data_IF_173795671461
#
_entry.id   IF_173795671461
#
_cell.length_a   1.000
_cell.length_b   1.000
_cell.length_c   1.000
_cell.angle_alpha   90.00
_cell.angle_beta   90.00
_cell.angle_gamma   90.00
#
_symmetry.space_group_name_H-M   'P 1'
#
loop_
_entity.id
_entity.type
_entity.pdbx_description
1 polymer ?
#
# COMPACT_ATOMS: atom_id res chain seq x y z
N UNK A 1 -19.56 -5.64 34.92
CA UNK A 1 -18.98 -5.01 34.03
C UNK A 1 -18.07 -4.15 34.21
N UNK A 2 -16.87 -4.10 32.96
CA UNK A 2 -15.94 -3.56 32.95
C UNK A 2 -15.50 -2.42 32.16
N UNK A 3 -15.74 -1.19 32.81
CA UNK A 3 -15.58 0.09 31.87
C UNK A 3 -13.91 0.39 31.42
N UNK A 4 -14.34 0.37 30.42
CA UNK A 4 -12.67 0.73 29.52
C UNK A 4 -12.47 1.99 29.44
N UNK A 5 -10.86 2.56 29.72
CA UNK A 5 -10.49 3.82 30.25
C UNK A 5 -11.25 4.43 29.05
N UNK A 6 -11.65 5.89 29.12
CA UNK A 6 -12.79 6.75 28.49
C UNK A 6 -11.77 7.56 27.38
N UNK A 7 -11.46 6.90 26.34
CA UNK A 7 -11.34 7.23 24.90
C UNK A 7 -12.04 8.13 24.59
N UNK A 8 -12.19 9.46 24.40
CA UNK A 8 -13.43 10.13 24.54
C UNK A 8 -13.51 10.00 22.71
N UNK A 9 -12.49 10.11 21.79
CA UNK A 9 -13.21 10.01 20.27
C UNK A 9 -13.51 8.46 19.85
N UNK A 10 -13.58 7.92 20.96
CA UNK A 10 -13.82 5.56 20.59
C UNK A 10 -15.24 5.53 21.12
N UNK A 11 -15.69 6.26 22.27
CA UNK A 11 -16.62 6.55 23.22
C UNK A 11 -18.03 7.63 22.20
N UNK A 12 -17.58 8.40 21.15
CA UNK A 12 -18.62 9.15 20.74
C UNK A 12 -18.83 7.94 18.86
N UNK A 13 -17.93 7.51 18.74
CA UNK A 13 -17.93 6.75 17.38
C UNK A 13 -18.84 5.52 17.36
N UNK A 14 -17.57 4.52 18.48
CA UNK A 14 -18.52 3.50 18.76
C UNK A 14 -19.24 2.97 19.74
N UNK A 15 -19.08 3.64 20.76
CA UNK A 15 -20.27 3.54 22.15
C UNK A 15 -21.22 3.99 22.01
N UNK A 16 -22.04 4.58 20.85
CA UNK A 16 -23.27 5.16 20.49
C UNK A 16 -23.89 3.80 19.52
N UNK A 17 -23.32 3.19 18.39
CA UNK A 17 -23.85 2.12 17.41
C UNK A 17 -23.71 1.10 18.01
N UNK A 18 -22.94 0.46 19.16
CA UNK A 18 -22.66 -0.69 19.83
C UNK A 18 -23.53 -1.60 20.88
N UNK A 19 -24.24 -2.26 20.37
CA UNK A 19 -24.98 -2.98 21.62
C UNK A 19 -24.44 -4.16 22.92
N UNK A 20 -23.72 -4.54 21.89
CA UNK A 20 -22.71 -5.58 23.08
C UNK A 20 -20.51 -5.68 23.16
N UNK A 21 -20.54 -6.25 23.49
CA UNK A 21 -18.91 -6.12 23.25
C UNK A 21 -18.54 -7.65 23.99
N UNK A 22 -17.49 -8.21 23.09
CA UNK A 22 -17.24 -9.79 23.65
C UNK A 22 -16.18 -9.98 23.36
N UNK A 23 -15.19 -11.12 24.15
CA UNK A 23 -13.90 -11.14 23.61
C UNK A 23 -13.61 -12.22 22.82
N UNK A 24 -12.84 -12.61 21.84
CA UNK A 24 -12.87 -14.25 21.87
C UNK A 24 -11.69 -14.97 22.72
N UNK A 25 -11.82 -16.14 22.54
CA UNK A 25 -10.93 -16.98 23.10
C UNK A 25 -9.22 -16.44 22.54
N UNK A 26 -9.38 -16.25 21.17
CA UNK A 26 -7.81 -15.63 20.85
C UNK A 26 -7.65 -13.79 21.30
N UNK A 27 -8.10 -13.62 22.00
CA UNK A 27 -7.97 -11.96 22.60
C UNK A 27 -8.36 -10.73 21.77
N UNK A 28 -9.16 -10.73 20.39
CA UNK A 28 -10.17 -9.92 19.39
C UNK A 28 -11.11 -9.89 20.51
N UNK A 29 -11.39 -8.34 19.87
CA UNK A 29 -12.64 -7.85 20.49
C UNK A 29 -13.75 -8.11 19.27
N UNK A 30 -15.12 -8.95 19.55
CA UNK A 30 -16.58 -8.79 18.98
C UNK A 30 -16.98 -7.51 19.36
N UNK A 31 -17.25 -7.09 18.36
CA UNK A 31 -18.37 -6.04 18.51
C UNK A 31 -20.38 -6.06 17.97
N UNK A 32 -21.28 -6.10 18.82
CA UNK A 32 -22.48 -6.31 18.19
C UNK A 32 -23.21 -5.45 17.95
N UNK A 33 -23.35 -5.05 16.35
CA UNK A 33 -24.26 -3.41 16.34
C UNK A 33 -25.93 -3.57 16.46
N UNK A 34 -26.10 -2.21 16.97
CA UNK A 34 -27.61 -2.22 17.25
C UNK A 34 -28.72 -2.52 15.99
N UNK A 35 -29.85 -3.12 16.26
CA UNK A 35 -30.39 -3.47 15.13
C UNK A 35 -31.21 -2.35 14.45
N UNK A 36 -30.92 -2.09 13.15
CA UNK A 36 -31.53 -0.58 12.31
C UNK A 36 -30.22 0.12 12.17
N UNK A 37 -28.57 -0.45 12.03
CA UNK A 37 -27.53 0.10 11.76
C UNK A 37 -27.14 -0.09 10.54
N UNK A 38 -27.31 0.48 9.59
CA UNK A 38 -27.14 -0.50 8.67
C UNK A 38 -25.70 -0.79 8.22
N UNK A 39 -24.99 0.59 8.83
CA UNK A 39 -23.18 0.24 8.35
C UNK A 39 -22.81 -0.02 9.58
N UNK A 40 -22.00 -1.27 9.39
CA UNK A 40 -21.12 -1.28 10.67
C UNK A 40 -20.18 0.05 10.56
N UNK A 41 -19.58 0.27 12.14
CA UNK A 41 -18.83 1.32 12.26
C UNK A 41 -17.45 0.81 11.23
N UNK A 42 -17.17 1.26 10.14
CA UNK A 42 -16.45 0.60 9.54
C UNK A 42 -14.70 1.01 10.34
N UNK A 43 -14.05 0.33 11.22
CA UNK A 43 -13.10 0.45 11.78
C UNK A 43 -12.05 0.34 10.43
N UNK A 44 -12.12 1.26 9.77
CA UNK A 44 -10.94 1.82 8.73
C UNK A 44 -9.69 1.58 8.93
N UNK A 45 -9.16 0.63 8.78
CA UNK A 45 -7.86 0.54 8.06
C UNK A 45 -8.40 0.59 6.35
N UNK A 46 -8.79 1.57 5.70
CA UNK A 46 -8.57 1.52 4.54
C UNK A 46 -7.10 0.94 3.88
N UNK A 47 -7.47 -0.31 3.80
CA UNK A 47 -6.05 -1.01 3.52
C UNK A 47 -5.82 -0.19 1.67
N UNK A 48 -5.02 0.48 1.66
CA UNK A 48 -4.96 1.24 0.48
C UNK A 48 -4.19 -0.15 -0.27
N UNK A 49 -4.89 -0.59 -1.19
CA UNK A 49 -4.28 -1.46 -1.85
C UNK A 49 -2.80 -0.84 -2.91
N UNK A 50 -2.06 -1.97 -2.32
CA UNK A 50 -0.50 -2.09 -2.50
C UNK A 50 -0.65 -3.14 -4.17
N UNK A 51 -0.37 -1.94 -4.93
CA UNK A 51 -0.39 -2.68 -6.75
C UNK A 51 1.59 -2.34 -6.62
N UNK A 52 2.13 -3.81 -7.30
CA UNK A 52 3.30 -4.09 -7.60
C UNK A 52 3.69 -3.41 -8.91
N UNK A 53 4.49 -2.54 -9.08
CA UNK A 53 4.77 -2.20 -10.53
C UNK A 53 6.45 -2.25 -10.82
N UNK A 54 6.54 -3.11 -11.99
CA UNK A 54 7.73 -3.44 -12.30
C UNK A 54 8.64 -2.16 -13.19
N UNK A 55 10.14 -1.90 -12.88
CA UNK A 55 10.67 -0.60 -14.06
C UNK A 55 11.45 -1.64 -14.44
N UNK A 56 11.71 -1.66 -15.68
CA UNK A 56 13.33 -2.42 -16.56
C UNK A 56 14.02 -1.15 -16.92
N UNK A 57 15.20 -1.50 -17.00
CA UNK A 57 16.23 -0.41 -18.16
C UNK A 57 16.64 0.35 -17.84
N UNK A 58 16.76 0.23 -16.48
CA UNK A 58 17.64 1.27 -15.17
C UNK A 58 19.37 0.55 -15.47
N UNK A 59 20.17 2.04 -15.30
CA UNK A 59 21.68 1.48 -15.05
C UNK A 59 22.19 0.72 -13.98
N UNK A 60 23.71 0.18 -14.15
CA UNK A 60 24.13 -0.61 -12.60
C UNK A 60 24.25 -0.09 -11.68
N UNK A 61 24.61 1.27 -12.10
CA UNK A 61 24.73 2.48 -10.77
C UNK A 61 23.24 2.94 -9.92
N UNK A 62 22.61 3.04 -10.59
CA UNK A 62 21.06 3.29 -9.86
C UNK A 62 21.03 2.91 -8.50
N UNK A 63 20.49 3.41 -7.48
CA UNK A 63 20.25 3.40 -6.04
C UNK A 63 19.07 3.74 -6.35
N UNK A 64 18.89 2.69 -4.86
CA UNK A 64 17.16 2.93 -4.30
C UNK A 64 16.84 4.08 -4.07
N UNK A 65 17.11 5.17 -3.65
CA UNK A 65 17.25 6.46 -3.26
C UNK A 65 17.01 6.99 -4.59
N UNK A 66 17.30 7.41 -5.20
CA UNK A 66 17.09 8.09 -6.84
C UNK A 66 16.63 7.13 -7.62
N UNK A 67 15.84 6.43 -7.66
CA UNK A 67 14.86 5.69 -7.94
C UNK A 67 13.57 6.18 -7.53
N UNK A 68 13.78 6.16 -5.89
CA UNK A 68 11.75 6.65 -5.53
C UNK A 68 11.95 7.90 -5.60
N UNK A 69 13.26 8.83 -5.10
CA UNK A 69 12.98 10.25 -5.51
C UNK A 69 12.30 11.03 -7.21
N UNK A 70 13.08 10.03 -8.12
CA UNK A 70 12.18 10.23 -9.40
C UNK A 70 10.83 9.78 -9.69
N UNK A 71 10.36 8.74 -8.60
CA UNK A 71 9.23 8.20 -9.17
C UNK A 71 8.47 9.36 -8.51
N UNK A 72 9.06 9.73 -7.20
CA UNK A 72 8.33 10.58 -6.22
C UNK A 72 7.86 11.82 -7.26
N UNK A 73 9.00 12.40 -7.86
CA UNK A 73 8.95 13.38 -8.70
C UNK A 73 7.66 13.51 -9.51
N UNK A 74 7.92 12.43 -10.45
CA UNK A 74 7.14 11.80 -11.71
C UNK A 74 6.22 12.03 -11.71
N UNK A 75 5.17 11.24 -10.51
CA UNK A 75 4.21 11.32 -9.85
C UNK A 75 3.40 12.46 -9.00
N UNK A 76 4.42 13.32 -8.54
CA UNK A 76 3.85 14.18 -7.94
C UNK A 76 3.54 14.31 -6.26
N UNK A 77 4.58 13.07 -5.93
CA UNK A 77 4.11 12.31 -4.28
C UNK A 77 5.47 12.26 -3.93
N UNK A 78 5.78 13.27 -2.73
CA UNK A 78 7.10 13.76 -2.31
C UNK A 78 7.01 12.71 -1.07
N UNK A 79 6.50 12.26 -0.34
CA UNK A 79 6.00 11.16 0.42
C UNK A 79 5.97 9.57 0.17
N UNK A 80 6.56 9.41 -0.95
CA UNK A 80 7.58 8.08 -1.33
C UNK A 80 8.82 7.98 -0.96
N UNK A 81 8.68 6.95 0.19
CA UNK A 81 9.91 6.27 1.35
C UNK A 81 10.50 5.63 -0.24
N UNK A 82 11.84 5.21 0.68
CA UNK A 82 12.96 4.31 -0.29
C UNK A 82 12.07 2.50 0.14
N UNK A 83 11.63 2.78 0.89
CA UNK A 83 10.98 1.10 1.28
C UNK A 83 10.07 0.99 0.00
N UNK A 84 9.98 1.85 -0.44
CA UNK A 84 8.70 1.71 -2.05
C UNK A 84 9.47 0.79 -2.89
N UNK A 85 11.21 0.81 -3.24
CA UNK A 85 11.42 0.00 -4.09
C UNK A 85 11.84 -1.28 -3.14
N UNK A 86 11.25 -2.43 -2.97
CA UNK A 86 11.07 -3.38 -2.58
C UNK A 86 12.14 -4.57 -3.03
N UNK A 87 12.25 -4.61 -4.47
CA UNK A 87 13.57 -5.25 -4.68
C UNK A 87 14.43 -4.95 -5.93
N UNK A 88 15.58 -5.43 -5.86
CA UNK A 88 16.29 -4.67 -7.39
C UNK A 88 16.92 -6.23 -7.72
N UNK A 89 16.68 -6.15 -8.93
CA UNK A 89 17.86 -7.60 -9.31
C UNK A 89 18.83 -6.76 -10.85
N UNK A 90 19.67 -7.20 -11.15
CA UNK A 90 20.37 -7.44 -11.72
C UNK A 90 19.99 -8.16 -12.88
N UNK A 91 19.24 -7.29 -14.50
CA UNK A 91 19.14 -8.45 -15.48
C UNK A 91 20.78 -8.34 -16.22
N UNK A 92 20.55 -9.34 -17.75
CA UNK A 92 21.62 -9.43 -18.55
C UNK A 92 22.20 -8.10 -18.96
N UNK A 93 23.55 -7.80 -19.54
CA UNK A 93 23.92 -7.15 -19.88
C UNK A 93 24.01 -5.58 -19.63
N UNK A 94 24.37 -5.47 -18.41
CA UNK A 94 24.59 -4.25 -17.56
C UNK A 94 23.18 -3.56 -17.06
N UNK A 95 22.21 -4.22 -17.38
CA UNK A 95 20.84 -3.14 -17.14
C UNK A 95 20.57 -4.19 -15.59
N UNK A 96 19.70 -3.43 -15.11
CA UNK A 96 18.63 -3.91 -13.68
C UNK A 96 17.39 -3.34 -13.70
N UNK A 97 16.51 -4.61 -12.99
CA UNK A 97 15.03 -4.18 -12.79
C UNK A 97 14.60 -4.34 -11.87
N UNK A 98 13.71 -2.91 -11.47
CA UNK A 98 13.18 -2.89 -9.88
C UNK A 98 11.51 -3.04 -9.47
N UNK A 99 11.01 -3.76 -8.69
CA UNK A 99 10.04 -3.95 -8.35
C UNK A 99 9.33 -2.88 -7.20
N UNK A 100 8.50 -2.12 -7.48
CA UNK A 100 8.34 -0.75 -6.34
C UNK A 100 6.38 -1.44 -5.81
N UNK A 101 6.29 -1.13 -4.74
CA UNK A 101 5.07 -1.31 -3.99
C UNK A 101 4.52 0.08 -4.12
N UNK A 102 3.25 1.07 -4.65
CA UNK A 102 2.63 1.64 -4.96
C UNK A 102 1.04 1.58 -4.94
N UNK A 103 0.62 2.90 -3.67
CA UNK A 103 -0.66 2.87 -3.64
C UNK A 103 -1.51 2.68 -5.02
N UNK A 104 -2.78 2.18 -4.96
CA UNK A 104 -3.78 2.02 -6.16
C UNK A 104 -3.70 3.24 -7.30
N UNK A 105 -3.93 4.15 -6.48
CA UNK A 105 -4.04 5.66 -7.57
C UNK A 105 -2.83 6.00 -7.87
N UNK A 106 -1.25 5.90 -7.27
CA UNK A 106 0.20 6.14 -8.16
C UNK A 106 0.36 5.06 -9.05
N UNK A 107 0.19 4.00 -8.74
CA UNK A 107 0.72 2.51 -9.15
C UNK A 107 -0.41 3.19 -10.76
N UNK A 108 -1.59 2.91 -11.11
CA UNK A 108 -2.33 3.88 -12.24
C UNK A 108 -1.80 4.54 -13.03
N UNK A 109 -1.39 5.93 -12.37
CA UNK A 109 -0.46 6.99 -12.54
C UNK A 109 1.02 6.73 -12.85
N UNK A 110 1.44 5.43 -12.34
CA UNK A 110 2.98 5.55 -13.29
C UNK A 110 2.43 4.49 -14.51
N UNK A 111 1.49 3.65 -14.44
CA UNK A 111 1.09 2.81 -15.78
C UNK A 111 0.59 3.53 -17.00
N UNK A 112 -0.38 4.84 -16.54
CA UNK A 112 -0.62 5.87 -17.62
C UNK A 112 0.68 6.53 -18.03
N UNK A 113 1.79 7.17 -17.58
CA UNK A 113 3.14 7.48 -17.70
C UNK A 113 4.11 6.49 -18.79
N UNK A 114 3.87 5.19 -18.08
CA UNK A 114 4.52 3.85 -19.01
C UNK A 114 6.14 3.87 -18.82
N UNK A 115 6.41 5.29 -18.85
CA UNK A 115 8.04 5.79 -18.91
C UNK A 115 8.50 6.70 -17.81
N UNK A 116 9.85 6.43 -17.28
CA UNK A 116 10.28 7.49 -16.49
C UNK A 116 11.63 7.66 -16.98
N UNK A 117 12.18 8.71 -16.55
CA UNK A 117 13.91 9.03 -16.79
C UNK A 117 14.31 9.48 -15.13
N UNK A 118 15.47 8.17 -15.03
CA UNK A 118 16.16 8.22 -14.12
C UNK A 118 17.34 8.61 -14.61
N UNK A 119 18.24 9.35 -14.20
CA UNK A 119 18.89 10.19 -14.34
C UNK A 119 19.08 10.39 -16.29
N UNK A 120 20.19 9.63 -16.58
CA UNK A 120 20.27 9.72 -18.04
C UNK A 120 19.16 8.98 -18.85
N UNK A 121 18.90 8.06 -18.02
CA UNK A 121 18.46 6.64 -18.89
C UNK A 121 16.84 6.65 -18.91
N UNK A 122 15.80 6.36 -20.00
CA UNK A 122 14.46 5.91 -20.40
C UNK A 122 14.08 4.94 -19.96
N UNK A 123 13.68 4.80 -18.58
CA UNK A 123 13.61 3.65 -18.41
C UNK A 123 11.58 2.91 -18.33
N UNK A 124 11.52 1.87 -18.74
CA UNK A 124 9.59 1.34 -19.17
C UNK A 124 9.52 1.04 -17.60
N UNK A 125 7.92 1.72 -17.81
CA UNK A 125 7.31 1.38 -16.32
C UNK A 125 5.80 -0.39 -16.91
N UNK A 126 6.38 -1.13 -15.96
CA UNK A 126 5.37 -2.29 -16.48
C UNK A 126 4.30 -2.57 -14.90
N UNK A 127 2.93 -2.64 -15.33
CA UNK A 127 2.06 -3.20 -14.59
C UNK A 127 2.33 -5.06 -14.31
N UNK A 128 3.11 -5.12 -12.68
CA UNK A 128 2.72 -6.59 -12.39
C UNK A 128 0.95 -6.85 -11.73
N UNK A 129 0.63 -7.65 -12.35
CA UNK A 129 -0.33 -8.79 -12.07
C UNK A 129 0.08 -9.73 -11.17
N UNK A 130 0.20 -9.26 -10.18
CA UNK A 130 0.11 -10.44 -9.20
C UNK A 130 -0.72 -11.74 -9.40
N UNK A 131 0.05 -12.83 -9.77
CA UNK A 131 -0.78 -13.79 -10.55
C UNK A 131 -1.24 -14.64 -9.33
N UNK A 132 -2.23 -15.04 -9.07
CA UNK A 132 -2.52 -16.17 -7.93
C UNK A 132 -2.44 -17.14 -8.12
N UNK A 133 -1.64 -17.42 -7.06
CA UNK A 133 -1.25 -19.03 -7.64
C UNK A 133 -2.00 -19.92 -6.93
N UNK A 134 -3.07 -20.74 -7.78
CA UNK A 134 -3.76 -21.36 -7.26
C UNK A 134 -3.06 -22.72 -6.83
N UNK A 135 -2.95 -22.89 -5.35
CA UNK A 135 -2.18 -24.00 -4.72
C UNK A 135 -3.37 -25.41 -5.04
N UNK A 136 -2.68 -26.20 -5.73
CA UNK A 136 -2.98 -27.88 -5.56
C UNK A 136 -3.16 -28.49 -4.54
#
# INVERSE_FOLDING_TARGET
MRTLKSDAAFQQSVGSSVQNIRRSAAGALLLQPRKGVENAPSLGAEVDKVLMVEIRDFDECATRTEIAEELARSLGAPHLNKEVVKTLRKAYAGTQTAVAALPDDLAARALKLGHIRIGWVNCQIHGREEAACCYR
#
